data_IF_362608082714
#
_entry.id   IF_362608082714
#
_cell.length_a   1.000
_cell.length_b   1.000
_cell.length_c   1.000
_cell.angle_alpha   90.00
_cell.angle_beta   90.00
_cell.angle_gamma   90.00
#
_symmetry.space_group_name_H-M   'P 1'
#
loop_
_entity.id
_entity.type
_entity.pdbx_description
1 polymer ?
#
# COMPACT_ATOMS: atom_id res chain seq x y z
N UNK A 1 37.79 5.25 -42.56
CA UNK A 1 37.98 5.45 -41.30
C UNK A 1 37.07 6.70 -40.86
N UNK A 2 36.03 7.43 -41.60
CA UNK A 2 34.57 8.21 -40.96
C UNK A 2 33.57 6.76 -40.13
N UNK A 3 33.14 6.47 -41.43
CA UNK A 3 32.11 5.55 -41.33
C UNK A 3 32.72 4.83 -39.79
N UNK A 4 33.73 4.56 -39.32
CA UNK A 4 33.95 3.78 -37.98
C UNK A 4 33.55 4.04 -36.92
N UNK A 5 33.33 5.47 -37.07
CA UNK A 5 32.76 6.61 -35.46
C UNK A 5 31.64 6.27 -35.13
N UNK A 6 30.54 6.27 -36.45
CA UNK A 6 29.35 6.59 -35.71
C UNK A 6 29.02 4.90 -35.37
N UNK A 7 29.51 3.78 -35.97
CA UNK A 7 29.39 2.31 -35.62
C UNK A 7 29.68 2.18 -33.94
N UNK A 8 31.47 2.70 -34.01
CA UNK A 8 31.60 2.26 -32.67
C UNK A 8 30.79 3.37 -31.52
N UNK A 9 30.47 4.40 -32.05
CA UNK A 9 29.31 5.05 -30.85
C UNK A 9 27.97 4.29 -30.75
N UNK A 10 27.58 4.30 -31.91
CA UNK A 10 26.45 3.17 -32.06
C UNK A 10 26.27 2.13 -30.70
N UNK A 11 27.50 1.08 -30.84
CA UNK A 11 27.82 0.00 -29.89
C UNK A 11 28.37 0.66 -29.25
N UNK A 12 28.77 1.32 -28.27
CA UNK A 12 28.89 1.88 -27.30
C UNK A 12 27.76 2.60 -26.60
N UNK A 13 26.75 2.89 -27.10
CA UNK A 13 25.30 3.57 -26.51
C UNK A 13 24.56 2.36 -26.28
N UNK A 14 24.72 1.20 -26.97
CA UNK A 14 23.74 0.26 -27.13
C UNK A 14 24.36 -0.92 -25.92
N UNK A 15 25.67 -0.55 -25.80
CA UNK A 15 26.37 -1.58 -24.37
C UNK A 15 25.73 -0.82 -23.55
N UNK A 16 26.16 0.45 -23.13
CA UNK A 16 25.76 1.34 -22.12
C UNK A 16 24.22 0.97 -21.64
N UNK A 17 23.38 1.24 -22.41
CA UNK A 17 21.82 0.67 -22.29
C UNK A 17 21.77 -0.56 -21.79
N UNK A 18 22.32 -1.65 -22.39
CA UNK A 18 21.89 -2.94 -22.00
C UNK A 18 22.32 -2.71 -20.85
N UNK A 19 23.76 -2.59 -20.23
CA UNK A 19 24.55 -2.03 -18.85
C UNK A 19 23.38 -1.46 -17.88
N UNK A 20 22.93 -0.33 -18.40
CA UNK A 20 22.04 0.81 -17.70
C UNK A 20 19.81 -0.11 -17.46
N UNK A 21 20.02 -0.97 -18.41
CA UNK A 21 18.13 -1.58 -18.29
C UNK A 21 18.89 -2.87 -17.01
N UNK A 22 19.50 -3.38 -16.39
CA UNK A 22 20.13 -4.06 -15.43
C UNK A 22 20.29 -3.80 -13.95
N UNK A 23 20.28 -2.00 -13.93
CA UNK A 23 20.59 -1.64 -12.64
C UNK A 23 19.71 -1.14 -12.64
N UNK A 24 18.84 -1.42 -11.55
CA UNK A 24 17.85 -0.08 -10.82
C UNK A 24 16.19 -1.45 -11.54
N UNK A 25 15.59 -1.42 -10.53
CA UNK A 25 14.18 -1.64 -10.56
C UNK A 25 13.15 -0.18 -10.45
N UNK A 26 12.91 -0.06 -12.18
CA UNK A 26 11.86 1.04 -12.04
C UNK A 26 10.68 1.13 -11.41
N UNK A 27 9.85 -0.23 -10.64
CA UNK A 27 8.68 -0.07 -10.21
C UNK A 27 8.90 0.99 -8.41
N UNK A 28 10.27 1.27 -8.29
CA UNK A 28 10.91 1.60 -6.65
C UNK A 28 11.52 3.00 -7.17
N UNK A 29 10.39 3.66 -7.64
CA UNK A 29 10.25 5.11 -7.52
C UNK A 29 10.08 5.39 -6.09
N UNK A 30 10.84 6.01 -5.18
CA UNK A 30 10.75 6.36 -3.83
C UNK A 30 9.24 7.20 -3.64
N UNK A 31 7.85 7.19 -3.49
CA UNK A 31 6.61 8.04 -3.27
C UNK A 31 7.39 9.42 -2.32
N UNK A 32 7.04 10.60 -3.24
CA UNK A 32 7.34 11.48 -2.96
C UNK A 32 6.61 12.19 -1.75
N UNK A 33 5.71 11.06 -1.67
CA UNK A 33 4.94 10.97 0.24
C UNK A 33 5.26 11.09 0.98
N UNK A 34 6.65 10.12 1.09
CA UNK A 34 7.22 9.81 2.13
C UNK A 34 7.67 11.15 3.06
N UNK A 35 7.67 10.57 4.47
CA UNK A 35 8.10 12.16 5.16
C UNK A 35 6.65 12.90 5.59
N UNK A 36 6.10 12.98 4.47
CA UNK A 36 5.08 14.24 4.15
C UNK A 36 3.70 13.70 5.17
N UNK A 37 2.81 14.81 5.32
CA UNK A 37 1.44 14.45 6.57
C UNK A 37 0.79 13.72 5.09
N UNK A 38 0.12 12.73 5.58
CA UNK A 38 -0.86 11.64 4.78
C UNK A 38 -2.12 12.64 4.33
N UNK A 39 -2.86 12.36 3.46
CA UNK A 39 -3.68 12.97 2.76
C UNK A 39 -4.90 12.98 3.43
N UNK A 40 -5.29 14.38 4.11
CA UNK A 40 -7.25 14.17 4.60
C UNK A 40 -7.86 13.49 3.59
N UNK A 41 -8.26 12.14 4.28
CA UNK A 41 -9.06 11.29 3.84
C UNK A 41 -10.06 10.81 4.51
N UNK A 42 -11.76 10.77 3.90
CA UNK A 42 -13.11 10.60 4.90
C UNK A 42 -13.91 9.95 3.76
N UNK A 43 -13.74 8.45 4.05
CA UNK A 43 -14.01 7.69 3.09
C UNK A 43 -15.48 6.95 3.69
N UNK A 44 -16.48 6.90 3.58
CA UNK A 44 -17.52 5.65 3.73
C UNK A 44 -17.94 4.33 4.39
N UNK A 45 -18.29 3.85 4.92
CA UNK A 45 -17.69 2.51 5.50
C UNK A 45 -18.23 1.80 4.41
N UNK A 46 -17.71 0.48 4.11
CA UNK A 46 -18.06 -0.56 3.07
C UNK A 46 -19.47 -1.18 3.66
N UNK A 47 -20.82 -1.10 3.17
CA UNK A 47 -22.13 -1.18 3.30
C UNK A 47 -22.22 -2.65 3.99
N UNK A 48 -23.05 -2.73 5.76
CA UNK A 48 -23.05 -3.97 5.96
C UNK A 48 -21.90 -4.82 6.24
N UNK A 49 -20.62 -4.22 6.17
CA UNK A 49 -19.22 -5.07 6.52
C UNK A 49 -19.35 -5.10 8.26
N UNK A 50 -19.25 -6.16 8.71
CA UNK A 50 -19.15 -6.50 10.07
C UNK A 50 -17.99 -6.89 10.32
N UNK A 51 -18.03 -6.75 12.31
CA UNK A 51 -16.82 -7.47 12.37
C UNK A 51 -17.16 -8.03 13.99
N UNK A 52 -16.63 -8.93 14.64
CA UNK A 52 -17.64 -9.56 15.66
C UNK A 52 -18.99 -8.92 16.23
N UNK A 53 -19.79 -8.83 14.92
CA UNK A 53 -21.22 -8.34 15.61
C UNK A 53 -21.55 -6.44 15.41
N UNK A 54 -20.24 -5.97 14.85
CA UNK A 54 -19.73 -4.80 14.82
C UNK A 54 -19.99 -3.95 13.74
N UNK A 55 -20.38 -3.29 13.11
CA UNK A 55 -20.24 -2.43 11.98
C UNK A 55 -18.60 -1.91 11.77
N UNK A 56 -18.02 -2.50 10.65
CA UNK A 56 -16.51 -1.22 10.51
C UNK A 56 -16.84 0.11 10.15
N UNK A 57 -16.21 0.94 10.95
CA UNK A 57 -16.15 2.39 10.33
C UNK A 57 -15.50 2.28 8.95
N UNK A 58 -16.06 3.78 8.95
CA UNK A 58 -15.38 4.36 7.61
C UNK A 58 -13.47 4.54 7.74
N UNK A 59 -12.98 5.21 6.73
CA UNK A 59 -11.65 5.20 6.72
C UNK A 59 -11.62 7.22 7.43
N UNK A 60 -11.06 7.35 7.93
CA UNK A 60 -11.12 8.91 8.21
C UNK A 60 -9.51 8.64 9.22
N UNK A 61 -8.77 9.62 8.29
CA UNK A 61 -7.11 9.82 8.44
C UNK A 61 -7.33 11.12 9.98
N UNK A 62 -8.45 11.84 10.20
CA UNK A 62 -8.26 12.36 11.55
C UNK A 62 -8.31 11.29 12.95
N UNK A 63 -9.20 10.15 12.68
CA UNK A 63 -8.41 9.07 13.58
C UNK A 63 -6.78 8.57 13.62
N UNK A 64 -6.01 8.99 12.87
CA UNK A 64 -4.80 8.16 12.85
C UNK A 64 -3.75 8.91 14.30
N UNK A 65 -4.12 9.78 14.70
CA UNK A 65 -3.14 10.80 15.33
C UNK A 65 -3.21 9.62 16.73
N UNK A 66 -1.97 9.72 17.38
CA UNK A 66 -1.84 8.64 18.46
C UNK A 66 -0.70 7.44 18.16
N UNK A 67 -1.49 6.75 16.98
CA UNK A 67 -1.25 5.58 16.69
C UNK A 67 -0.35 5.32 15.48
N UNK A 68 0.24 4.65 15.54
CA UNK A 68 0.94 3.81 14.12
C UNK A 68 -0.36 2.97 13.74
N UNK A 69 -0.23 3.60 11.79
CA UNK A 69 -1.31 2.76 11.44
C UNK A 69 -0.86 2.36 10.17
N UNK A 70 -1.25 1.18 10.16
CA UNK A 70 -1.42 -0.03 8.21
C UNK A 70 -2.07 0.23 7.47
N UNK A 71 -2.61 1.32 6.46
CA UNK A 71 -3.29 1.52 5.64
C UNK A 71 -2.50 0.51 4.50
N UNK A 72 -3.55 -0.44 3.88
CA UNK A 72 -3.37 -1.20 2.96
C UNK A 72 -4.97 -0.79 1.64
N UNK A 73 -4.61 -0.65 0.40
CA UNK A 73 -5.16 -0.12 -0.84
C UNK A 73 -5.66 -1.64 -1.41
N UNK A 74 -6.85 -1.93 -1.52
CA UNK A 74 -7.18 -3.42 -2.14
C UNK A 74 -8.30 -3.21 -2.79
N UNK A 75 -8.80 -4.07 -3.55
CA UNK A 75 -10.21 -4.96 -4.67
C UNK A 75 -10.40 -5.96 -4.40
N UNK A 76 -11.79 -6.35 -4.41
CA UNK A 76 -12.26 -7.50 -4.62
C UNK A 76 -11.20 -8.18 -5.95
N UNK A 77 -11.31 -7.84 -6.46
CA UNK A 77 -11.26 -8.22 -8.19
C UNK A 77 -9.41 -8.24 -8.06
N UNK A 78 -8.26 -7.82 -7.54
CA UNK A 78 -7.49 -7.81 -7.41
C UNK A 78 -6.93 -9.32 -6.68
N UNK A 79 -6.04 -10.08 -7.80
CA UNK A 79 -5.51 -11.65 -7.62
C UNK A 79 -4.57 -11.39 -6.21
N UNK A 80 -3.54 -10.65 -6.66
CA UNK A 80 -2.52 -10.35 -5.53
C UNK A 80 -3.00 -9.96 -3.69
N UNK A 81 -3.97 -8.99 -3.79
CA UNK A 81 -4.82 -8.94 -2.59
C UNK A 81 -4.95 -10.24 -1.94
N UNK A 82 -5.82 -10.60 -2.76
CA UNK A 82 -5.82 -12.29 -2.12
C UNK A 82 -5.06 -13.41 -1.15
N UNK A 83 -3.64 -13.30 -1.94
CA UNK A 83 -2.49 -13.48 -2.17
C UNK A 83 -1.81 -13.23 -0.45
N UNK A 84 -2.07 -11.86 -0.23
CA UNK A 84 -1.34 -11.51 0.80
C UNK A 84 -2.48 -11.17 2.40
N UNK A 85 -3.56 -11.10 2.07
CA UNK A 85 -5.01 -10.89 3.46
C UNK A 85 -4.43 -12.00 4.41
N UNK A 86 -3.58 -13.29 4.38
CA UNK A 86 -3.26 -13.94 5.62
C UNK A 86 -2.04 -13.47 6.38
N UNK A 87 -1.18 -12.17 5.75
CA UNK A 87 -0.35 -11.64 5.84
C UNK A 87 -0.38 -10.21 6.52
N UNK A 88 -1.80 -9.96 6.36
CA UNK A 88 -2.44 -9.02 6.42
C UNK A 88 -3.16 -8.82 8.11
N UNK A 89 -3.65 -10.60 8.06
CA UNK A 89 -4.36 -10.76 9.32
C UNK A 89 -3.38 -10.88 10.42
N UNK A 90 -2.17 -11.64 10.01
CA UNK A 90 -1.09 -11.49 10.58
C UNK A 90 -0.57 -10.21 11.60
N UNK A 91 -0.26 -9.16 10.74
CA UNK A 91 -0.38 -8.15 11.23
C UNK A 91 -1.80 -6.93 11.77
N UNK A 92 -2.32 -7.27 11.70
CA UNK A 92 -4.01 -7.09 12.64
C UNK A 92 -4.00 -7.79 13.91
N UNK A 93 -3.14 -8.68 13.82
CA UNK A 93 -3.04 -9.64 15.34
C UNK A 93 -2.27 -8.79 16.10
N UNK A 94 -1.44 -7.85 15.80
CA UNK A 94 -0.42 -6.69 16.85
C UNK A 94 -1.72 -5.39 17.23
N UNK A 95 -1.63 -5.56 19.08
CA UNK A 95 -2.29 -4.62 18.99
C UNK A 95 -1.46 -3.15 19.29
N UNK A 96 -0.33 -3.01 18.79
CA UNK A 96 0.20 -1.67 18.97
C UNK A 96 -0.06 -1.05 17.76
N UNK A 97 -0.45 -2.08 16.69
CA UNK A 97 -1.11 -1.21 15.27
C UNK A 97 -2.55 -1.38 15.12
N UNK A 98 -2.99 -0.19 14.16
CA UNK A 98 -4.30 -0.01 13.57
C UNK A 98 -4.37 -0.75 12.37
N UNK A 99 -4.49 -1.79 11.71
CA UNK A 99 -4.58 -1.82 9.98
C UNK A 99 -5.99 -1.58 9.96
N UNK A 100 -6.43 -0.85 8.57
CA UNK A 100 -7.36 0.12 7.87
C UNK A 100 -7.09 -0.28 6.41
N UNK A 101 -8.36 -0.48 6.00
CA UNK A 101 -8.68 -1.01 4.63
C UNK A 101 -8.92 0.56 3.73
N UNK A 102 -8.16 0.60 2.29
CA UNK A 102 -8.83 1.63 1.43
C UNK A 102 -9.32 0.61 0.20
N UNK A 103 -10.80 0.38 -0.01
CA UNK A 103 -11.52 -0.70 -0.86
C UNK A 103 -11.63 0.43 -2.22
N UNK A 104 -10.79 -0.06 -3.30
CA UNK A 104 -10.55 0.94 -4.64
C UNK A 104 -11.16 0.23 -5.44
N UNK A 105 -11.94 1.29 -6.37
CA UNK A 105 -12.94 1.22 -7.32
C UNK A 105 -13.85 -0.28 -7.53
N UNK A 106 -14.34 -0.75 -6.66
CA UNK A 106 -14.95 -1.86 -6.02
C UNK A 106 -16.58 -1.70 -6.14
N UNK A 107 -17.07 -3.50 -5.73
CA UNK A 107 -18.20 -3.29 -5.56
C UNK A 107 -18.90 -3.85 -4.28
N UNK A 108 -19.64 -3.17 -3.33
CA UNK A 108 -19.45 -3.22 -1.95
C UNK A 108 -19.89 -4.57 -1.64
N UNK A 109 -20.71 -5.67 -2.22
CA UNK A 109 -21.12 -6.86 -2.06
C UNK A 109 -20.02 -7.57 -2.59
N UNK A 110 -18.94 -7.38 -3.40
CA UNK A 110 -18.28 -8.19 -4.14
C UNK A 110 -16.78 -8.31 -2.55
N UNK A 111 -16.86 -6.95 -2.65
CA UNK A 111 -15.56 -6.30 -1.01
C UNK A 111 -16.05 -7.32 -0.20
N UNK A 112 -17.59 -7.24 0.23
CA UNK A 112 -17.94 -8.24 1.39
C UNK A 112 -18.05 -9.69 1.57
N UNK A 113 -17.85 -9.84 0.08
CA UNK A 113 -17.80 -11.40 -0.14
C UNK A 113 -16.26 -12.07 -0.21
N UNK A 114 -15.35 -11.28 -0.39
CA UNK A 114 -13.62 -10.84 -0.38
C UNK A 114 -13.19 -11.23 0.94
N UNK A 115 -13.74 -10.50 1.99
CA UNK A 115 -13.84 -10.47 3.01
C UNK A 115 -13.75 -10.72 3.82
N UNK A 116 -15.03 -11.95 4.17
CA UNK A 116 -15.73 -12.97 4.09
C UNK A 116 -15.24 -14.21 4.12
N UNK A 117 -14.85 -14.23 2.73
CA UNK A 117 -13.71 -15.80 2.52
C UNK A 117 -12.58 -15.45 2.67
N UNK A 118 -11.34 -14.34 2.70
CA UNK A 118 -10.09 -14.53 3.08
C UNK A 118 -9.33 -13.73 4.23
N UNK A 119 -10.83 -13.14 5.29
CA UNK A 119 -10.59 -12.85 6.20
C UNK A 119 -10.60 -11.36 6.39
N UNK A 120 -11.37 -10.72 7.40
CA UNK A 120 -10.78 -9.03 7.60
C UNK A 120 -10.09 -8.54 8.27
N UNK A 121 -9.18 -8.09 7.92
CA UNK A 121 -7.51 -7.67 9.36
C UNK A 121 -8.16 -6.24 9.91
N UNK A 122 -9.07 -5.16 9.00
CA UNK A 122 -9.16 -4.07 8.58
C UNK A 122 -9.89 -3.63 9.91
N UNK A 123 -9.61 -2.69 10.65
CA UNK A 123 -10.44 -2.16 11.85
C UNK A 123 -11.38 -0.78 11.54
N UNK A 124 -10.94 -0.41 10.22
CA UNK A 124 -11.71 0.76 9.58
C UNK A 124 -11.45 0.24 8.14
N UNK A 125 -12.54 0.55 7.53
CA UNK A 125 -12.71 0.44 5.88
C UNK A 125 -13.56 1.14 5.11
N UNK A 126 -12.67 2.25 4.33
CA UNK A 126 -13.64 3.00 3.25
C UNK A 126 -13.49 2.37 1.98
N UNK A 127 -14.45 3.38 1.32
CA UNK A 127 -14.59 2.94 -0.04
C UNK A 127 -14.54 4.27 -0.94
N UNK A 128 -13.38 3.70 -1.02
CA UNK A 128 -13.05 5.32 -2.82
C UNK A 128 -13.39 4.57 -3.80
N UNK A 129 -14.86 4.29 -4.12
CA UNK A 129 -15.63 4.19 -5.25
C UNK A 129 -15.36 4.85 -6.41
N UNK A 130 -14.83 6.14 -6.76
CA UNK A 130 -14.03 6.83 -8.01
C UNK A 130 -12.39 6.64 -8.35
N UNK A 131 -11.88 6.43 -7.19
CA UNK A 131 -10.82 6.05 -6.71
C UNK A 131 -9.77 7.67 -6.54
N UNK A 132 -10.69 8.15 -6.39
CA UNK A 132 -10.05 9.99 -5.87
C UNK A 132 -9.10 9.83 -4.66
N UNK A 133 -9.27 9.36 -3.88
CA UNK A 133 -8.80 9.19 -2.48
C UNK A 133 -7.29 8.66 -3.07
N UNK A 134 -7.14 7.26 -3.34
CA UNK A 134 -6.24 6.42 -4.07
C UNK A 134 -5.25 7.49 -4.79
N UNK A 135 -6.18 8.56 -5.76
CA UNK A 135 -4.78 9.68 -6.36
C UNK A 135 -4.07 10.16 -5.49
N UNK A 136 -5.01 11.05 -4.55
CA UNK A 136 -4.43 11.96 -3.38
C UNK A 136 -3.69 11.03 -2.61
N UNK A 137 -3.23 9.72 -2.60
CA UNK A 137 -2.02 9.03 -1.50
C UNK A 137 -1.00 8.85 -2.66
N UNK A 138 -1.35 9.19 -4.24
CA UNK A 138 -0.35 8.45 -5.42
C UNK A 138 -0.01 6.90 -5.71
N UNK A 139 -1.41 6.22 -5.32
CA UNK A 139 -1.45 5.18 -5.31
C UNK A 139 -1.63 4.70 -6.80
N UNK A 140 -0.56 3.93 -7.48
CA UNK A 140 -0.33 3.48 -9.39
C UNK A 140 -1.11 2.68 -9.16
N UNK A 141 -1.62 1.00 -8.24
CA UNK A 141 -2.40 0.22 -8.30
C UNK A 141 -2.50 -0.58 -7.22
N UNK A 142 -3.26 -1.50 -6.80
CA UNK A 142 -3.51 -2.68 -5.99
C UNK A 142 -3.21 -3.47 -6.12
N UNK A 143 -2.32 -4.40 -5.21
CA UNK A 143 -2.57 -3.90 -3.64
C UNK A 143 -1.05 -3.09 -3.63
N UNK A 144 -0.98 -1.44 -2.70
CA UNK A 144 -0.45 -1.08 -2.09
C UNK A 144 -0.99 -0.98 -0.32
N UNK A 145 0.45 -0.65 0.63
CA UNK A 145 0.49 -0.18 1.68
C UNK A 145 1.57 0.71 2.36
N UNK A 146 0.60 1.53 2.94
CA UNK A 146 1.37 2.38 3.82
C UNK A 146 1.80 2.07 5.55
N UNK A 147 2.84 2.64 5.60
CA UNK A 147 2.94 2.83 7.16
C UNK A 147 2.91 4.10 7.54
N UNK A 148 2.24 4.76 8.51
CA UNK A 148 1.58 5.74 8.67
C UNK A 148 1.92 5.85 10.41
N UNK A 149 3.02 6.78 10.54
CA UNK A 149 3.53 7.21 11.88
C UNK A 149 2.18 7.61 13.49
N UNK A 150 2.62 8.05 14.31
CA UNK A 150 1.61 8.80 14.94
C UNK A 150 1.47 10.18 14.97
N UNK A 151 2.51 11.00 14.49
CA UNK A 151 2.00 12.08 13.96
C UNK A 151 1.24 12.42 12.65
N UNK A 152 0.60 11.50 11.99
CA UNK A 152 -0.34 11.03 10.65
C UNK A 152 1.26 11.45 9.54
N UNK A 153 2.21 11.41 9.77
CA UNK A 153 3.25 11.01 8.22
C UNK A 153 3.02 9.64 7.72
N UNK A 154 3.35 10.21 6.69
CA UNK A 154 3.56 8.68 5.98
C UNK A 154 5.27 7.94 6.40
N UNK A 155 5.51 7.24 6.88
CA UNK A 155 6.76 6.81 6.70
C UNK A 155 7.06 5.86 6.58
N UNK A 156 6.64 4.99 5.27
CA UNK A 156 7.23 3.94 4.39
C UNK A 156 5.74 3.45 3.51
N UNK A 157 6.31 3.23 2.27
CA UNK A 157 5.09 2.57 1.37
C UNK A 157 5.95 1.50 0.62
N UNK A 158 4.74 0.29 0.48
CA UNK A 158 5.27 -0.47 -0.13
C UNK A 158 3.88 -0.74 -1.84
N UNK A 159 5.16 -0.37 -2.41
CA UNK A 159 4.06 -0.88 -4.04
C UNK A 159 4.40 -2.48 -3.93
N UNK A 160 3.01 -2.91 -4.85
CA UNK A 160 2.35 -4.26 -4.93
C UNK A 160 2.03 -5.08 -3.89
N UNK A 161 2.40 -6.45 -3.75
CA UNK A 161 1.13 -7.26 -2.20
C UNK A 161 2.31 -7.61 -1.46
N UNK A 162 2.15 -7.48 -0.16
CA UNK A 162 2.42 -7.87 1.07
C UNK A 162 2.81 -9.45 0.70
N UNK A 163 4.43 -10.03 0.70
CA UNK A 163 4.89 -11.45 0.99
C UNK A 163 5.69 -11.59 2.33
N UNK A 164 6.02 -13.00 2.30
CA UNK A 164 6.46 -12.97 3.39
C UNK A 164 7.87 -12.78 3.70
N UNK A 165 9.03 -12.40 2.43
CA UNK A 165 10.11 -12.01 2.52
C UNK A 165 10.11 -9.94 2.87
N UNK A 166 9.39 -9.39 1.83
CA UNK A 166 8.92 -7.69 2.34
C UNK A 166 8.71 -7.52 3.73
N UNK A 167 7.50 -8.51 3.87
CA UNK A 167 6.98 -8.12 5.51
C UNK A 167 8.09 -8.10 6.31
N UNK A 168 8.98 -9.24 6.13
CA UNK A 168 9.95 -9.15 6.88
C UNK A 168 11.12 -8.04 6.74
N UNK A 169 11.38 -8.21 6.08
CA UNK A 169 12.56 -7.29 5.48
C UNK A 169 12.20 -5.67 5.49
N UNK A 170 10.82 -5.37 5.07
CA UNK A 170 10.65 -4.03 4.52
C UNK A 170 9.86 -3.45 5.70
N UNK A 171 8.29 -3.83 5.68
CA UNK A 171 7.58 -3.88 6.25
C UNK A 171 7.32 -3.79 7.70
N UNK A 172 7.43 -4.57 8.30
CA UNK A 172 7.91 -5.04 9.80
C UNK A 172 9.14 -3.76 10.53
N UNK A 173 10.25 -3.86 9.92
CA UNK A 173 11.20 -2.53 10.08
C UNK A 173 10.61 -1.45 10.00
N UNK A 174 10.11 -0.81 9.34
CA UNK A 174 9.29 0.51 8.99
C UNK A 174 8.11 0.90 10.24
N UNK A 175 7.16 0.00 10.67
CA UNK A 175 6.29 -0.52 11.86
C UNK A 175 7.33 -0.14 12.75
N UNK A 176 8.18 -0.72 13.07
CA UNK A 176 8.79 -0.92 14.48
C UNK A 176 9.56 0.66 14.42
N UNK A 177 10.46 1.31 13.13
CA UNK A 177 10.70 2.39 13.52
C UNK A 177 9.86 3.57 13.47
N UNK A 178 8.27 3.57 12.90
CA UNK A 178 7.37 4.41 13.33
C UNK A 178 6.85 4.08 14.59
N UNK A 179 6.80 2.57 15.27
CA UNK A 179 6.15 2.84 16.73
C UNK A 179 7.91 3.66 17.86
N UNK A 180 8.98 3.09 17.18
CA UNK A 180 9.54 3.79 18.19
C UNK A 180 10.00 5.39 17.95
N UNK A 181 9.44 6.36 17.23
CA UNK A 181 9.26 7.16 16.82
C UNK A 181 8.08 7.73 17.99
N UNK A 182 7.91 8.75 18.96
CA UNK A 182 6.69 9.30 19.71
C UNK A 182 5.83 10.55 19.03
#
# INVERSE_FOLDING_TARGET
MLVLIPLLAFLGLGALFVLRLGVGDPSRIPSALIGHAAPRTDLPPLPGLERDGKLVPGLDTAEFAGQVTVLNVWASWCVPCRDEAPLLMMLAADRRLRVVGMNYKDQAENARRFLGRYGNPFAANGIDANGRAAIEWGVYGVPETFVISRDVRIAYKLIGPVTSDNLQTELKPAVERALANP
#
